data_IF_101747742742
#
_entry.id   IF_101747742742
#
_cell.length_a   1.000
_cell.length_b   1.000
_cell.length_c   1.000
_cell.angle_alpha   90.00
_cell.angle_beta   90.00
_cell.angle_gamma   90.00
#
_symmetry.space_group_name_H-M   'P 1'
#
loop_
_entity.id
_entity.type
_entity.pdbx_description
1 polymer ?
#
# COMPACT_ATOMS: atom_id res chain seq x y z
N UNK A 1 6.22 -17.34 58.86
CA UNK A 1 5.66 -17.74 57.81
C UNK A 1 6.01 -16.78 56.67
N UNK A 2 7.74 -17.05 56.20
CA UNK A 2 8.14 -16.00 55.08
C UNK A 2 9.14 -17.05 53.97
N UNK A 3 9.22 -18.12 54.39
CA UNK A 3 9.63 -19.25 53.23
C UNK A 3 9.03 -19.29 52.02
N UNK A 4 8.12 -18.78 51.77
CA UNK A 4 7.36 -19.07 50.47
C UNK A 4 7.13 -18.01 49.38
N UNK A 5 7.97 -17.24 49.24
CA UNK A 5 7.85 -16.04 48.73
C UNK A 5 9.58 -15.95 47.49
N UNK A 6 9.96 -17.22 47.57
CA UNK A 6 11.22 -17.52 46.95
C UNK A 6 10.86 -17.94 45.70
N UNK A 7 9.81 -17.71 45.04
CA UNK A 7 9.83 -18.26 43.53
C UNK A 7 8.95 -17.70 42.64
N UNK A 8 9.23 -16.39 42.05
CA UNK A 8 9.24 -15.80 40.50
C UNK A 8 9.95 -14.90 39.95
N UNK A 9 10.92 -14.70 39.65
CA UNK A 9 11.47 -14.78 37.95
C UNK A 9 11.90 -13.44 37.92
N UNK A 10 13.52 -13.19 37.15
CA UNK A 10 13.70 -12.30 37.00
C UNK A 10 13.62 -12.28 35.38
N UNK A 11 13.70 -10.72 34.93
CA UNK A 11 13.37 -10.10 33.70
C UNK A 11 12.16 -9.62 33.12
N UNK A 12 11.89 -8.63 33.38
CA UNK A 12 11.55 -7.58 32.56
C UNK A 12 12.30 -6.27 32.41
N UNK A 13 12.91 -6.56 31.48
CA UNK A 13 13.78 -5.27 30.34
C UNK A 13 12.39 -4.03 29.63
N UNK A 14 13.40 -3.08 29.54
CA UNK A 14 12.10 -2.17 29.13
C UNK A 14 11.52 -2.32 28.27
N UNK A 15 10.29 -2.87 28.29
CA UNK A 15 9.71 -3.55 26.63
C UNK A 15 10.05 -2.41 25.80
N UNK A 16 10.20 -2.27 24.38
CA UNK A 16 10.13 -1.54 23.54
C UNK A 16 8.53 -1.18 23.32
N UNK A 17 8.01 -0.13 23.67
CA UNK A 17 7.25 0.00 22.98
C UNK A 17 6.72 0.00 21.36
N UNK A 18 6.22 -1.11 20.84
CA UNK A 18 6.07 -0.71 19.44
C UNK A 18 5.23 0.65 18.96
N UNK A 19 5.64 1.09 18.51
CA UNK A 19 5.35 2.97 17.94
C UNK A 19 3.95 2.02 17.15
N UNK A 20 2.77 2.81 17.48
CA UNK A 20 1.15 2.87 17.17
C UNK A 20 1.98 3.29 15.57
N UNK A 21 2.14 2.29 14.50
CA UNK A 21 2.23 2.81 13.19
C UNK A 21 0.56 2.66 13.19
N UNK A 22 0.31 3.67 13.34
CA UNK A 22 -0.97 3.36 12.54
C UNK A 22 -1.74 2.92 11.16
N UNK A 23 -2.71 2.04 11.68
CA UNK A 23 -2.56 0.74 10.63
C UNK A 23 -2.84 1.48 9.24
N UNK A 24 -2.11 1.04 8.06
CA UNK A 24 -1.85 1.58 7.05
C UNK A 24 -3.33 1.86 6.24
N UNK A 25 -3.80 2.25 5.38
CA UNK A 25 -4.83 2.05 4.88
C UNK A 25 -5.36 0.81 4.43
N UNK A 26 -4.46 -0.01 3.50
CA UNK A 26 -4.63 -0.85 3.49
C UNK A 26 -4.61 -2.00 4.03
N UNK A 27 -4.16 -1.78 5.63
CA UNK A 27 -4.23 -2.47 6.32
C UNK A 27 -5.91 -2.69 7.18
N UNK A 28 -6.39 -1.14 7.24
CA UNK A 28 -7.51 -1.41 7.66
C UNK A 28 -8.79 -1.43 6.50
N UNK A 29 -8.83 -1.45 5.26
CA UNK A 29 -9.18 -1.89 4.41
C UNK A 29 -9.59 -3.62 4.19
N UNK A 30 -8.17 -4.28 4.54
CA UNK A 30 -8.35 -6.01 4.58
C UNK A 30 -8.89 -6.17 6.00
N UNK A 31 -8.84 -5.18 6.79
CA UNK A 31 -9.75 -5.59 7.81
C UNK A 31 -11.19 -5.86 7.62
N UNK A 32 -11.18 -4.71 6.71
CA UNK A 32 -12.74 -4.60 6.58
C UNK A 32 -13.40 -5.69 5.69
N UNK A 33 -12.82 -5.59 4.57
CA UNK A 33 -13.63 -6.32 3.40
C UNK A 33 -12.35 -7.94 3.01
N UNK A 34 -11.55 -7.96 4.24
CA UNK A 34 -10.64 -9.27 3.98
C UNK A 34 -10.36 -9.33 2.56
N UNK A 35 -10.37 -11.27 2.15
CA UNK A 35 -9.98 -11.52 1.05
C UNK A 35 -10.78 -11.20 -0.18
N UNK A 36 -12.22 -10.24 -0.04
CA UNK A 36 -13.02 -9.26 -0.98
C UNK A 36 -12.04 -8.30 -1.52
N UNK A 37 -11.05 -7.94 -0.99
CA UNK A 37 -10.48 -6.79 -1.72
C UNK A 37 -9.88 -6.71 -2.56
N UNK A 38 -9.78 -6.44 -4.15
CA UNK A 38 -8.47 -7.08 -5.32
C UNK A 38 -8.15 -5.76 -5.71
N UNK A 39 -6.77 -5.94 -5.65
CA UNK A 39 -5.99 -5.25 -6.01
C UNK A 39 -5.42 -4.68 -7.48
N UNK A 40 -5.87 -4.43 -8.78
CA UNK A 40 -5.20 -4.83 -9.99
C UNK A 40 -4.47 -3.36 -10.48
N UNK A 41 -3.01 -3.12 -10.69
CA UNK A 41 -2.22 -2.79 -11.01
C UNK A 41 -2.07 -2.61 -12.45
N UNK A 42 -2.82 -1.36 -12.99
CA UNK A 42 -2.41 -0.86 -14.57
C UNK A 42 -1.23 -0.04 -14.77
N UNK A 43 -0.63 -0.56 -15.89
CA UNK A 43 0.49 0.32 -16.35
C UNK A 43 0.29 1.55 -17.12
N UNK A 44 0.30 2.93 -16.98
CA UNK A 44 0.24 3.65 -17.83
C UNK A 44 1.00 4.30 -18.83
N UNK A 45 1.06 3.92 -19.68
CA UNK A 45 1.93 4.75 -20.36
C UNK A 45 1.82 6.12 -21.13
N UNK A 46 2.78 7.05 -20.91
CA UNK A 46 2.55 8.55 -21.78
C UNK A 46 2.94 8.23 -23.06
N UNK A 47 2.14 7.89 -23.71
CA UNK A 47 2.12 8.48 -25.40
C UNK A 47 2.86 9.28 -25.64
N UNK A 48 3.03 10.49 -25.11
CA UNK A 48 3.56 11.96 -25.24
C UNK A 48 4.67 12.00 -24.95
N UNK A 49 5.73 10.79 -24.38
CA UNK A 49 7.18 10.58 -24.82
C UNK A 49 7.84 10.32 -25.98
N UNK A 50 6.95 10.82 -27.06
CA UNK A 50 7.29 10.97 -28.56
C UNK A 50 8.58 12.19 -28.88
N UNK A 51 9.08 12.38 -27.72
CA UNK A 51 10.47 13.00 -28.11
C UNK A 51 11.30 12.30 -29.25
N UNK A 52 10.59 11.68 -30.26
CA UNK A 52 11.27 11.11 -31.29
C UNK A 52 12.28 13.20 -31.84
N UNK A 53 13.72 12.19 -31.29
CA UNK A 53 14.17 12.96 -32.05
C UNK A 53 14.60 13.06 -33.47
N UNK A 54 14.04 13.74 -34.77
CA UNK A 54 13.99 13.29 -35.94
C UNK A 54 15.18 12.37 -36.78
N UNK A 55 15.07 11.53 -37.15
CA UNK A 55 16.15 10.16 -37.42
C UNK A 55 16.44 9.44 -36.34
N UNK A 56 16.29 8.90 -35.29
CA UNK A 56 16.50 8.27 -34.82
C UNK A 56 14.69 7.73 -33.84
N UNK A 57 14.48 6.79 -34.86
CA UNK A 57 13.50 5.62 -34.54
C UNK A 57 13.51 4.19 -33.34
N UNK A 58 13.76 4.94 -32.24
CA UNK A 58 14.67 4.47 -31.14
C UNK A 58 13.27 4.63 -30.30
N UNK A 59 12.55 3.40 -30.02
CA UNK A 59 11.30 3.46 -29.12
C UNK A 59 11.43 4.01 -27.36
N UNK A 60 11.51 5.10 -27.30
CA UNK A 60 11.85 5.46 -25.78
C UNK A 60 10.85 4.91 -25.00
N UNK A 61 11.07 4.51 -24.34
CA UNK A 61 10.02 3.98 -23.45
C UNK A 61 9.85 4.74 -21.99
N UNK A 62 8.72 5.88 -22.32
CA UNK A 62 8.63 6.62 -21.42
C UNK A 62 8.23 6.30 -20.25
N UNK A 63 8.11 7.55 -19.28
CA UNK A 63 8.50 6.83 -17.69
C UNK A 63 6.97 5.89 -17.78
N UNK A 64 7.21 4.84 -17.02
CA UNK A 64 5.94 4.19 -16.51
C UNK A 64 5.22 4.51 -15.21
N UNK A 65 3.81 4.88 -15.56
CA UNK A 65 2.87 5.19 -14.53
C UNK A 65 2.16 3.79 -14.06
N UNK A 66 1.63 4.34 -13.18
CA UNK A 66 0.47 3.04 -12.51
C UNK A 66 -0.38 3.80 -11.68
N UNK A 67 -1.58 2.65 -11.96
CA UNK A 67 -3.24 2.92 -11.33
C UNK A 67 -3.15 2.03 -11.09
N UNK A 68 -4.10 2.18 -9.64
CA UNK A 68 -4.99 0.98 -9.03
C UNK A 68 -6.13 0.90 -9.06
N UNK A 69 -6.52 -0.50 -9.55
CA UNK A 69 -8.15 -0.19 -9.89
C UNK A 69 -8.15 -1.38 -8.56
N UNK A 70 -9.48 -0.82 -7.18
CA UNK A 70 -9.35 -1.46 -6.53
C UNK A 70 -10.92 -1.90 -6.51
N UNK A 71 -11.19 -3.26 -6.27
CA UNK A 71 -12.60 -3.61 -6.57
C UNK A 71 -13.20 -4.25 -4.89
N UNK A 72 -14.02 -3.88 -4.77
CA UNK A 72 -14.48 -4.07 -3.41
C UNK A 72 -16.27 -4.95 -3.68
N UNK A 73 -16.12 -5.80 -2.58
CA UNK A 73 -18.18 -5.91 -2.68
C UNK A 73 -19.11 -4.82 -3.07
N UNK A 74 -18.89 -3.63 -2.58
CA UNK A 74 -19.81 -2.98 -2.90
C UNK A 74 -19.51 -1.91 -3.67
N UNK A 75 -17.97 -1.76 -4.01
CA UNK A 75 -18.19 -0.49 -5.13
C UNK A 75 -16.82 -0.91 -5.58
N UNK A 76 -15.66 -0.08 -6.80
CA UNK A 76 -14.55 -0.05 -7.19
C UNK A 76 -14.57 1.15 -6.83
N UNK A 77 -12.77 1.66 -6.81
CA UNK A 77 -12.67 2.59 -6.97
C UNK A 77 -10.77 2.77 -7.83
N UNK A 78 -10.62 3.64 -8.77
CA UNK A 78 -9.40 3.74 -9.34
C UNK A 78 -8.86 5.03 -9.03
N UNK A 79 -7.38 4.48 -8.46
CA UNK A 79 -6.65 5.67 -8.40
C UNK A 79 -6.14 6.30 -9.53
N UNK A 80 -5.87 7.84 -8.80
CA UNK A 80 -4.69 8.58 -9.74
C UNK A 80 -3.14 7.89 -9.77
N UNK A 81 -2.67 8.55 -11.20
CA UNK A 81 -1.72 7.78 -11.66
C UNK A 81 -0.02 8.03 -11.03
N UNK A 82 0.58 7.36 -10.62
CA UNK A 82 2.23 7.48 -9.73
C UNK A 82 3.19 6.83 -10.47
N UNK A 83 4.10 6.91 -10.10
CA UNK A 83 5.29 6.54 -10.74
C UNK A 83 5.56 5.17 -9.77
N UNK A 84 5.01 5.05 -8.67
CA UNK A 84 5.11 3.58 -7.94
C UNK A 84 3.87 3.15 -7.41
N UNK A 85 4.11 1.88 -7.64
CA UNK A 85 3.21 0.65 -7.77
C UNK A 85 2.37 1.11 -5.91
N UNK A 86 2.98 0.79 -5.41
CA UNK A 86 2.70 1.05 -3.84
C UNK A 86 2.17 2.42 -3.69
N UNK A 87 2.00 3.09 -4.21
CA UNK A 87 1.75 4.71 -4.06
C UNK A 87 0.25 4.58 -4.72
N UNK A 88 0.41 4.29 -5.80
CA UNK A 88 -1.46 3.91 -6.39
C UNK A 88 -1.89 2.55 -5.81
N UNK A 89 -1.37 1.78 -4.97
CA UNK A 89 -1.64 1.16 -4.16
C UNK A 89 -2.74 1.82 -2.79
N UNK A 90 -1.37 2.45 -2.63
CA UNK A 90 -2.24 3.06 -1.25
C UNK A 90 -3.15 4.22 -1.42
N UNK A 91 -3.23 4.72 -2.16
CA UNK A 91 -3.99 5.68 -2.70
C UNK A 91 -5.63 5.18 -2.99
N UNK A 92 -5.43 4.00 -3.60
CA UNK A 92 -6.63 3.35 -3.71
C UNK A 92 -7.22 2.99 -2.82
N UNK A 93 -6.62 2.87 -1.98
CA UNK A 93 -6.81 1.92 -0.14
C UNK A 93 -7.26 3.45 0.61
N UNK A 94 -6.98 4.35 0.16
CA UNK A 94 -7.41 5.26 0.66
C UNK A 94 -8.50 5.95 0.97
N UNK A 95 -8.49 6.24 -1.20
CA UNK A 95 -10.11 6.62 -1.45
C UNK A 95 -11.28 5.58 -1.31
N UNK A 96 -10.95 4.57 -1.10
CA UNK A 96 -11.96 3.28 -0.99
C UNK A 96 -12.47 3.81 0.83
N UNK A 97 -11.53 4.10 1.94
CA UNK A 97 -12.26 4.02 2.95
C UNK A 97 -12.89 5.84 2.74
N UNK A 98 -12.79 6.66 1.95
CA UNK A 98 -13.51 7.65 2.17
C UNK A 98 -14.77 7.80 1.46
N UNK A 99 -14.99 6.72 0.62
CA UNK A 99 -16.35 6.82 0.45
C UNK A 99 -17.04 5.73 1.50
#
# INVERSE_FOLDING_TARGET
EDLIMALRELDEAPKPTPKKAGATSKAILNQKYASKACYIIEEVNDESTNNACPGLAIPQQGQIKFRCRLELPEFTVVSDVFTRKKDAEQAAAKMALEK
#
